data_IF_766640579337
#
_entry.id   IF_766640579337
#
_cell.length_a   1.000
_cell.length_b   1.000
_cell.length_c   1.000
_cell.angle_alpha   90.00
_cell.angle_beta   90.00
_cell.angle_gamma   90.00
#
_symmetry.space_group_name_H-M   'P 1'
#
loop_
_entity.id
_entity.type
_entity.pdbx_description
1 polymer ?
#
# COMPACT_ATOMS: atom_id res chain seq x y z
N UNK A 1 1.15 15.00 -15.81
CA UNK A 1 1.05 15.29 -14.13
C UNK A 1 -0.53 16.04 -14.07
N UNK A 2 -0.77 15.12 -12.79
CA UNK A 2 -2.06 14.93 -12.12
C UNK A 2 -2.10 15.82 -11.58
N UNK A 3 -3.15 16.68 -11.68
CA UNK A 3 -3.86 18.26 -10.86
C UNK A 3 -5.34 17.82 -10.04
N UNK A 4 -5.12 17.83 -8.90
CA UNK A 4 -6.34 18.21 -8.46
C UNK A 4 -6.44 19.86 -7.99
N UNK A 5 -7.72 21.03 -8.07
CA UNK A 5 -7.67 21.80 -7.70
C UNK A 5 -8.49 21.92 -5.97
N UNK A 6 -7.59 22.40 -5.39
CA UNK A 6 -8.13 22.55 -4.10
C UNK A 6 -8.51 24.38 -3.43
N UNK A 7 -9.04 24.47 -2.23
CA UNK A 7 -9.22 25.90 -1.42
C UNK A 7 -8.73 25.46 -0.30
N UNK A 8 -8.14 24.69 -0.07
CA UNK A 8 -7.08 24.38 1.01
C UNK A 8 -6.11 25.19 1.40
N UNK A 9 -5.40 25.27 2.35
CA UNK A 9 -4.35 25.91 2.85
C UNK A 9 -3.23 25.44 1.85
N UNK A 10 -3.11 24.64 1.21
CA UNK A 10 -2.00 24.35 0.96
C UNK A 10 -2.07 24.56 -1.03
N UNK A 11 -3.60 25.39 -1.42
CA UNK A 11 -3.87 25.32 -2.82
C UNK A 11 -4.18 24.36 -3.87
N UNK A 12 -4.20 24.23 -4.98
CA UNK A 12 -4.16 22.57 -5.64
C UNK A 12 -2.79 21.93 -5.34
N UNK A 13 -3.44 20.36 -5.77
CA UNK A 13 -2.29 19.19 -5.62
C UNK A 13 -2.04 18.97 -6.75
N UNK A 14 -0.64 18.66 -6.95
CA UNK A 14 -0.10 18.22 -7.95
C UNK A 14 0.57 16.37 -7.71
N UNK A 15 0.27 15.89 -8.57
CA UNK A 15 1.63 14.62 -8.54
C UNK A 15 2.06 13.87 -10.09
N UNK A 16 3.27 13.87 -9.51
CA UNK A 16 3.77 13.84 -11.16
C UNK A 16 3.67 12.48 -11.90
N UNK A 17 2.78 12.03 -11.61
CA UNK A 17 2.10 10.90 -12.55
C UNK A 17 1.53 11.47 -14.03
N UNK A 18 2.36 10.78 -15.08
CA UNK A 18 2.31 11.10 -16.68
C UNK A 18 0.98 10.49 -17.12
N UNK A 19 0.76 9.08 -16.53
CA UNK A 19 -0.02 8.47 -16.90
C UNK A 19 -0.65 7.30 -16.09
N UNK A 20 -2.22 6.95 -16.14
CA UNK A 20 -2.80 5.67 -15.41
C UNK A 20 -3.93 4.70 -16.22
N UNK A 21 -3.17 3.57 -16.22
CA UNK A 21 -3.62 2.90 -17.59
C UNK A 21 -4.30 1.79 -16.47
N UNK A 22 -5.89 1.74 -16.60
CA UNK A 22 -6.00 0.37 -15.82
C UNK A 22 -7.42 -0.41 -16.48
N UNK A 23 -7.03 -1.29 -16.99
CA UNK A 23 -7.89 -2.00 -17.89
C UNK A 23 -7.50 -3.28 -18.91
N UNK A 24 -8.41 -4.67 -19.10
CA UNK A 24 -8.48 -5.43 -19.91
C UNK A 24 -7.42 -5.34 -20.99
N UNK A 25 -6.12 -6.21 -21.02
CA UNK A 25 -4.97 -5.95 -22.33
C UNK A 25 -4.08 -4.60 -21.81
N UNK A 26 -3.79 -4.21 -20.53
CA UNK A 26 -3.31 -3.00 -20.43
C UNK A 26 -1.86 -3.37 -21.08
N UNK A 27 -1.15 -4.39 -20.67
CA UNK A 27 0.17 -4.90 -21.22
C UNK A 27 0.28 -4.83 -22.62
N UNK A 28 -0.90 -4.63 -23.14
CA UNK A 28 -0.38 -4.84 -24.98
C UNK A 28 -0.38 -3.48 -25.34
N UNK A 29 -0.83 -2.32 -24.71
CA UNK A 29 -0.25 -1.03 -24.80
C UNK A 29 1.29 -0.48 -24.52
N UNK A 30 1.78 -1.18 -23.59
CA UNK A 30 3.45 -0.62 -23.17
C UNK A 30 3.99 0.00 -24.14
N UNK A 31 3.82 -0.36 -25.52
CA UNK A 31 4.88 0.38 -26.55
C UNK A 31 4.62 1.92 -26.87
N UNK A 32 3.29 1.68 -26.29
CA UNK A 32 2.10 3.27 -27.08
C UNK A 32 2.66 4.26 -25.70
N UNK A 33 1.86 3.75 -24.60
CA UNK A 33 2.09 4.35 -23.15
C UNK A 33 3.49 5.06 -22.85
N UNK A 34 4.45 3.92 -23.22
CA UNK A 34 6.05 4.63 -23.08
C UNK A 34 6.51 4.97 -24.37
N UNK A 35 5.95 5.25 -25.10
CA UNK A 35 6.20 6.09 -26.57
C UNK A 35 7.18 7.29 -26.03
N UNK A 36 8.48 7.15 -26.57
CA UNK A 36 9.39 8.67 -26.53
C UNK A 36 10.56 7.84 -25.44
N UNK A 37 10.23 6.95 -24.83
CA UNK A 37 11.54 6.40 -23.37
C UNK A 37 12.38 5.04 -24.99
N UNK A 38 13.12 4.75 -24.23
CA UNK A 38 14.43 4.25 -24.80
C UNK A 38 14.92 3.96 -23.65
N UNK A 39 15.96 2.55 -24.07
CA UNK A 39 16.59 2.02 -23.33
C UNK A 39 16.11 2.02 -21.66
N UNK A 40 15.18 1.06 -21.99
CA UNK A 40 14.34 0.59 -20.89
C UNK A 40 14.93 -0.51 -19.81
N UNK A 41 14.88 -0.75 -18.98
CA UNK A 41 15.38 -1.71 -18.32
C UNK A 41 13.78 -2.41 -17.46
N UNK A 42 13.77 -3.47 -17.72
CA UNK A 42 12.90 -4.40 -16.90
C UNK A 42 12.90 -4.85 -15.91
N UNK A 43 12.82 -4.96 -14.70
CA UNK A 43 12.58 -5.26 -13.29
C UNK A 43 11.62 -6.20 -13.46
N UNK A 44 11.64 -7.60 -12.80
CA UNK A 44 10.28 -8.61 -12.41
C UNK A 44 11.20 -9.30 -11.09
N UNK A 45 10.48 -10.49 -10.67
CA UNK A 45 10.99 -11.46 -9.99
C UNK A 45 10.41 -12.71 -10.45
N UNK A 46 11.11 -13.66 -10.35
CA UNK A 46 10.51 -15.16 -11.06
C UNK A 46 9.05 -15.22 -11.47
N UNK A 47 8.05 -14.95 -10.62
CA UNK A 47 6.69 -15.30 -10.58
C UNK A 47 5.88 -13.94 -11.47
N UNK A 48 6.72 -13.05 -11.92
CA UNK A 48 5.70 -11.88 -12.09
C UNK A 48 6.46 -11.38 -13.97
N UNK A 49 7.68 -12.03 -13.50
CA UNK A 49 8.20 -12.24 -14.87
C UNK A 49 7.28 -13.25 -16.03
N UNK A 50 6.97 -14.55 -15.11
CA UNK A 50 6.63 -15.59 -15.87
C UNK A 50 5.01 -14.87 -16.72
N UNK A 51 4.57 -13.99 -14.86
CA UNK A 51 2.83 -14.30 -15.68
C UNK A 51 2.80 -12.97 -16.40
N UNK A 52 3.91 -11.75 -16.58
CA UNK A 52 3.89 -10.55 -17.49
C UNK A 52 4.89 -10.18 -18.12
N UNK A 53 5.83 -10.31 -17.44
CA UNK A 53 7.07 -9.84 -17.74
C UNK A 53 7.95 -10.59 -19.04
N UNK A 54 7.97 -11.70 -19.51
CA UNK A 54 8.12 -12.34 -20.84
C UNK A 54 7.11 -11.75 -21.70
N UNK A 55 5.82 -11.28 -21.70
CA UNK A 55 5.47 -10.45 -23.18
C UNK A 55 5.76 -8.63 -22.55
N UNK A 56 5.76 -8.63 -21.35
CA UNK A 56 6.55 -7.31 -21.98
C UNK A 56 7.88 -6.87 -22.22
N UNK A 57 8.80 -7.54 -21.86
CA UNK A 57 9.97 -7.88 -22.43
C UNK A 57 9.63 -7.96 -24.25
N UNK A 58 8.89 -9.41 -24.61
CA UNK A 58 8.86 -9.05 -25.79
C UNK A 58 8.54 -7.95 -26.88
N UNK A 59 7.14 -6.94 -26.05
CA UNK A 59 6.16 -5.70 -26.79
C UNK A 59 7.54 -4.32 -26.80
N UNK A 60 8.71 -4.47 -26.01
CA UNK A 60 9.59 -3.40 -25.71
C UNK A 60 10.66 -3.71 -26.64
N UNK A 61 11.28 -5.00 -26.79
CA UNK A 61 12.04 -5.68 -27.81
C UNK A 61 11.41 -5.60 -29.09
N UNK A 62 10.26 -6.11 -29.73
CA UNK A 62 9.97 -5.62 -30.96
C UNK A 62 9.54 -3.90 -31.37
N UNK A 63 9.67 -3.34 -30.00
CA UNK A 63 9.63 -1.99 -30.57
C UNK A 63 10.67 -1.15 -29.99
N UNK A 64 12.19 -2.13 -30.03
CA UNK A 64 13.25 -1.09 -29.62
C UNK A 64 13.69 -0.46 -28.61
N UNK A 65 12.70 -0.40 -27.66
CA UNK A 65 12.77 0.34 -26.31
C UNK A 65 13.46 -0.35 -25.56
N UNK A 66 13.92 -1.75 -25.48
CA UNK A 66 14.14 -2.62 -24.56
C UNK A 66 16.07 -2.31 -24.41
N UNK A 67 16.37 -2.13 -23.08
CA UNK A 67 17.82 -1.95 -22.52
C UNK A 67 18.47 -3.91 -22.74
N UNK A 68 17.82 -4.37 -21.25
CA UNK A 68 17.80 -5.27 -20.89
C UNK A 68 16.93 -5.84 -19.66
N UNK A 69 16.83 -7.04 -19.18
CA UNK A 69 16.34 -8.00 -18.10
C UNK A 69 17.25 -8.19 -16.80
N UNK A 70 16.02 -7.81 -15.98
CA UNK A 70 16.46 -8.05 -14.54
C UNK A 70 15.79 -8.79 -13.84
N UNK A 71 16.10 -10.16 -14.05
CA UNK A 71 14.98 -10.83 -12.77
C UNK A 71 15.65 -11.11 -11.56
N UNK A 72 15.14 -10.65 -10.03
CA UNK A 72 15.13 -10.89 -9.40
C UNK A 72 14.97 -12.46 -8.52
N UNK A 73 15.80 -12.80 -7.65
CA UNK A 73 15.51 -14.13 -7.17
C UNK A 73 14.52 -13.86 -6.16
N UNK A 74 13.43 -15.02 -5.98
CA UNK A 74 12.81 -15.65 -4.64
C UNK A 74 13.30 -15.51 -3.24
N UNK A 75 12.75 -14.91 -2.31
CA UNK A 75 11.48 -13.91 -2.15
C UNK A 75 12.09 -12.89 -2.81
N UNK A 76 11.16 -12.23 -3.24
CA UNK A 76 11.21 -10.69 -4.00
C UNK A 76 11.25 -9.69 -3.08
N UNK A 77 11.59 -9.83 -1.73
CA UNK A 77 12.03 -8.68 -0.30
C UNK A 77 12.42 -7.25 -0.82
N UNK A 78 11.97 -6.02 -1.25
CA UNK A 78 11.90 -5.10 -0.88
C UNK A 78 13.26 -4.55 0.12
N UNK A 79 14.28 -5.20 -0.16
CA UNK A 79 15.14 -5.54 0.82
C UNK A 79 16.55 -4.62 0.33
N UNK A 80 17.68 -4.32 0.90
CA UNK A 80 18.90 -3.25 0.53
C UNK A 80 19.26 -4.42 -0.45
N UNK A 81 19.40 -5.63 -0.24
CA UNK A 81 20.37 -6.82 -0.82
C UNK A 81 19.35 -6.38 -2.39
N UNK A 82 18.18 -6.80 -2.48
CA UNK A 82 17.39 -6.21 -3.66
C UNK A 82 17.33 -5.47 -4.65
N UNK A 83 17.80 -4.28 -3.83
CA UNK A 83 18.03 -2.73 -4.25
C UNK A 83 19.13 -2.89 -5.05
N UNK A 84 20.46 -3.26 -3.91
CA UNK A 84 21.66 -3.41 -4.53
C UNK A 84 22.03 -4.19 -5.70
N UNK A 85 20.91 -5.43 -5.84
CA UNK A 85 21.19 -5.96 -6.89
C UNK A 85 20.47 -5.79 -8.29
N UNK A 86 19.16 -4.80 -8.19
CA UNK A 86 18.94 -3.94 -9.57
C UNK A 86 19.93 -3.02 -9.59
N UNK A 87 20.32 -2.24 -8.59
CA UNK A 87 21.59 -0.95 -9.13
C UNK A 87 22.99 -1.36 -9.85
N UNK A 88 23.14 -2.93 -9.23
CA UNK A 88 24.06 -3.54 -10.09
C UNK A 88 23.89 -4.38 -11.63
N UNK A 89 23.24 -4.32 -11.72
CA UNK A 89 22.60 -4.93 -13.18
C UNK A 89 22.45 -3.47 -13.89
N UNK A 90 21.59 -2.27 -13.37
CA UNK A 90 21.57 -1.12 -13.88
C UNK A 90 22.83 -0.41 -14.46
N UNK A 91 23.79 -0.83 -13.51
CA UNK A 91 24.97 -0.24 -14.20
C UNK A 91 26.46 -1.48 -14.73
N UNK A 92 25.26 -2.57 -15.47
CA UNK A 92 26.04 -3.57 -15.86
C UNK A 92 26.86 -3.37 -17.56
N UNK A 93 28.30 -3.17 -17.94
CA UNK A 93 28.99 -3.20 -18.27
C UNK A 93 29.29 -4.72 -19.10
N UNK A 94 28.71 -5.02 -20.60
CA UNK A 94 29.48 -6.19 -20.80
C UNK A 94 30.82 -6.43 -21.05
N UNK A 95 31.32 -5.36 -21.16
CA UNK A 95 33.66 -5.58 -21.53
C UNK A 95 33.63 -4.79 -20.29
N UNK A 96 34.16 -5.86 -19.22
CA UNK A 96 34.85 -5.49 -17.94
C UNK A 96 35.60 -4.52 -17.96
N UNK A 97 36.83 -4.07 -19.40
CA UNK A 97 37.96 -3.64 -19.35
C UNK A 97 37.73 -2.51 -20.16
N UNK A 98 36.60 -2.40 -20.70
CA UNK A 98 36.41 -0.36 -21.16
C UNK A 98 35.24 0.26 -20.35
N UNK A 99 36.85 1.13 -19.83
CA UNK A 99 36.07 1.83 -18.79
C UNK A 99 35.61 3.31 -19.33
N UNK A 100 35.62 3.24 -20.76
CA UNK A 100 34.46 4.18 -21.51
C UNK A 100 32.98 3.77 -21.79
N UNK A 101 32.41 3.04 -21.57
CA UNK A 101 31.70 2.85 -21.78
C UNK A 101 30.96 2.41 -20.66
N UNK A 102 30.45 3.82 -19.95
CA UNK A 102 29.19 4.28 -19.22
C UNK A 102 28.28 4.55 -20.27
N UNK A 103 28.04 4.05 -21.28
CA UNK A 103 26.90 4.72 -22.14
C UNK A 103 24.98 3.24 -22.11
N UNK A 104 25.40 2.56 -21.47
CA UNK A 104 24.21 1.56 -20.89
C UNK A 104 23.41 1.95 -20.16
N UNK A 105 23.75 2.63 -19.17
CA UNK A 105 22.74 2.78 -17.87
C UNK A 105 21.44 2.95 -18.27
N UNK A 106 19.96 2.20 -17.51
CA UNK A 106 19.05 2.30 -18.08
C UNK A 106 18.68 4.10 -18.38
N UNK A 107 17.98 4.41 -19.14
CA UNK A 107 16.76 5.64 -18.96
C UNK A 107 15.59 5.51 -18.13
N UNK A 108 15.41 4.58 -18.46
CA UNK A 108 13.55 4.23 -17.61
C UNK A 108 13.93 3.07 -16.93
N UNK A 109 13.02 2.87 -15.91
CA UNK A 109 13.08 1.19 -15.00
C UNK A 109 11.17 1.39 -15.82
N UNK A 110 10.73 0.08 -16.13
CA UNK A 110 9.70 -0.99 -15.72
C UNK A 110 9.87 -1.89 -14.97
N UNK A 111 9.42 -1.12 -13.70
CA UNK A 111 8.85 -2.52 -12.46
C UNK A 111 7.50 -3.83 -13.32
N UNK A 112 7.95 -4.96 -12.96
CA UNK A 112 6.63 -5.93 -13.53
C UNK A 112 6.51 -6.71 -11.93
N UNK A 113 5.47 -6.37 -11.50
CA UNK A 113 5.11 -6.83 -10.21
C UNK A 113 4.20 -6.04 -9.49
N UNK A 114 3.93 -6.66 -7.78
CA UNK A 114 3.30 -6.22 -6.90
C UNK A 114 4.67 -4.57 -5.85
N UNK A 115 3.63 -4.97 -4.87
CA UNK A 115 4.51 -3.85 -4.08
C UNK A 115 5.79 -3.94 -4.21
N UNK A 116 6.51 -5.04 -3.52
CA UNK A 116 8.21 -5.60 -3.10
C UNK A 116 9.13 -5.00 -4.71
N UNK A 117 8.35 -5.70 -6.24
CA UNK A 117 8.98 -4.83 -7.27
C UNK A 117 8.84 -3.32 -7.31
N UNK A 118 7.68 -2.85 -6.87
CA UNK A 118 7.42 -1.47 -6.91
C UNK A 118 8.55 -0.42 -6.42
N UNK A 119 8.71 -1.24 -5.15
CA UNK A 119 9.45 -0.59 -3.92
C UNK A 119 10.82 -0.60 -4.29
N UNK A 120 11.13 -1.55 -4.86
CA UNK A 120 12.35 -1.52 -5.10
C UNK A 120 12.55 -0.94 -6.45
N UNK A 121 12.37 -0.62 -7.52
CA UNK A 121 12.04 -0.12 -8.58
C UNK A 121 11.99 1.77 -8.40
N UNK A 122 11.29 2.18 -7.44
CA UNK A 122 11.02 3.57 -6.87
C UNK A 122 12.49 3.63 -6.29
N UNK A 123 13.02 2.90 -5.31
CA UNK A 123 14.31 3.46 -4.23
C UNK A 123 15.22 3.65 -5.44
N UNK A 124 15.28 2.59 -6.78
CA UNK A 124 16.69 2.27 -7.45
C UNK A 124 16.53 3.71 -8.81
N UNK A 125 15.16 3.92 -9.13
CA UNK A 125 15.16 4.94 -9.87
C UNK A 125 15.67 6.40 -9.25
N UNK A 126 14.94 6.40 -7.77
CA UNK A 126 15.21 7.82 -7.23
C UNK A 126 16.94 7.73 -7.22
N UNK A 127 17.21 6.36 -6.74
CA UNK A 127 19.24 6.79 -6.67
C UNK A 127 20.07 7.14 -8.12
N UNK A 128 19.09 6.80 -9.11
CA UNK A 128 19.88 6.67 -10.64
C UNK A 128 19.60 8.10 -11.09
N UNK A 129 18.45 8.92 -10.21
CA UNK A 129 17.95 10.01 -11.23
C UNK A 129 17.40 9.71 -11.97
N UNK A 130 16.58 8.39 -12.87
CA UNK A 130 15.72 8.09 -13.62
C UNK A 130 14.38 8.20 -13.27
N UNK A 131 13.56 8.32 -14.42
CA UNK A 131 11.90 8.21 -14.36
C UNK A 131 11.49 6.56 -14.14
N UNK A 132 10.59 5.47 -13.20
CA UNK A 132 10.46 4.16 -13.50
C UNK A 132 8.70 5.00 -13.59
N UNK A 133 8.04 3.08 -14.14
CA UNK A 133 6.67 2.86 -14.38
C UNK A 133 6.58 1.71 -13.47
N UNK A 134 5.47 1.13 -13.13
CA UNK A 134 5.24 -0.15 -13.06
C UNK A 134 4.09 -0.89 -13.50
N UNK A 135 4.33 -1.87 -14.30
CA UNK A 135 3.03 -2.74 -14.89
C UNK A 135 2.47 -3.71 -13.37
N UNK A 136 1.95 -3.58 -13.08
CA UNK A 136 0.98 -3.82 -11.55
C UNK A 136 0.44 -4.77 -12.16
N UNK A 137 0.66 -6.53 -11.41
CA UNK A 137 0.48 -7.44 -11.67
C UNK A 137 -0.55 -8.31 -10.49
N UNK A 138 -1.15 -7.52 -9.28
CA UNK A 138 -1.97 -7.34 -8.36
C UNK A 138 -1.86 -6.41 -7.33
N UNK A 139 -3.61 -6.10 -7.25
CA UNK A 139 -3.92 -5.14 -6.54
C UNK A 139 -3.67 -5.25 -4.76
N UNK A 140 -2.61 -5.54 -4.60
CA UNK A 140 -2.13 -5.61 -2.89
C UNK A 140 -2.14 -4.83 -2.20
N UNK A 141 -1.67 -3.36 -2.29
CA UNK A 141 -1.56 -2.14 -1.66
C UNK A 141 -1.56 -1.15 -2.33
N UNK A 142 -1.49 0.23 -1.72
CA UNK A 142 -2.20 1.27 -2.13
C UNK A 142 -0.64 2.38 -2.70
N UNK A 143 0.80 1.40 -2.85
CA UNK A 143 2.03 1.98 -3.17
C UNK A 143 2.10 2.52 -4.38
N UNK A 144 1.59 2.61 -5.33
CA UNK A 144 1.47 2.35 -6.78
C UNK A 144 1.83 3.44 -7.45
N UNK A 145 1.21 4.37 -6.53
CA UNK A 145 1.20 5.88 -6.41
C UNK A 145 1.43 6.92 -5.66
N UNK A 146 2.29 6.59 -4.70
CA UNK A 146 2.77 6.77 -3.46
C UNK A 146 4.35 7.20 -3.86
N UNK A 147 4.97 7.89 -3.09
CA UNK A 147 5.95 8.89 -2.85
C UNK A 147 7.36 7.85 -1.83
N UNK A 148 6.31 6.72 -0.98
CA UNK A 148 7.68 6.26 -0.04
C UNK A 148 8.12 5.01 -0.25
N UNK A 149 8.79 4.03 -0.12
CA UNK A 149 9.06 2.75 -0.07
C UNK A 149 9.40 2.28 1.18
N UNK A 150 9.12 1.24 1.80
CA UNK A 150 9.32 0.62 2.76
C UNK A 150 10.38 -0.45 2.32
N UNK A 151 11.53 -0.09 3.04
CA UNK A 151 12.45 -1.07 2.89
C UNK A 151 12.86 -1.88 3.54
N UNK A 152 13.52 -3.23 3.46
CA UNK A 152 14.35 -4.21 4.99
C UNK A 152 15.50 -3.52 4.62
N UNK A 153 16.20 -3.10 5.68
CA UNK A 153 17.54 -2.76 5.54
C UNK A 153 17.97 -3.82 7.02
N UNK A 154 19.02 -4.82 6.45
CA UNK A 154 19.30 -5.79 7.28
C UNK A 154 18.02 -5.93 8.22
N UNK A 155 17.65 -6.25 9.45
CA UNK A 155 16.88 -6.59 10.07
C UNK A 155 15.47 -5.76 10.20
N UNK A 156 15.68 -4.11 9.63
CA UNK A 156 14.70 -3.10 10.32
C UNK A 156 14.28 -2.85 9.07
N UNK A 157 12.86 -2.38 9.49
CA UNK A 157 12.08 -1.90 8.09
C UNK A 157 12.00 -0.19 7.78
N UNK A 158 12.65 0.38 7.49
CA UNK A 158 12.74 1.61 7.38
C UNK A 158 12.25 1.91 5.98
N UNK A 159 11.35 3.30 6.39
CA UNK A 159 10.28 3.91 4.57
C UNK A 159 11.46 5.24 4.26
N UNK A 160 11.37 4.81 3.33
CA UNK A 160 12.28 6.52 2.38
C UNK A 160 11.22 6.73 1.33
N UNK A 161 11.57 8.41 1.70
CA UNK A 161 10.85 9.22 0.39
C UNK A 161 11.92 9.25 -1.05
N UNK A 162 10.77 9.05 -1.43
CA UNK A 162 11.34 8.72 -3.05
C UNK A 162 10.88 9.32 -4.49
N UNK A 163 11.62 8.51 -5.41
CA UNK A 163 10.18 8.94 -6.65
C UNK A 163 8.87 8.44 -6.62
N UNK A 164 7.99 9.29 -7.78
CA UNK A 164 6.62 8.43 -7.75
C UNK A 164 6.62 7.43 -9.35
N UNK A 165 6.03 6.63 -9.14
CA UNK A 165 5.83 6.40 -10.85
C UNK A 165 5.30 7.35 -11.66
N UNK A 166 5.70 7.48 -12.74
CA UNK A 166 5.40 8.52 -13.99
C UNK A 166 4.16 7.71 -14.65
N UNK A 167 4.75 6.14 -14.77
CA UNK A 167 3.76 4.96 -15.20
C UNK A 167 2.92 4.16 -14.56
N UNK A 168 1.61 4.15 -14.43
CA UNK A 168 0.93 3.12 -13.64
C UNK A 168 0.10 2.36 -15.02
N UNK A 169 0.34 1.12 -14.69
CA UNK A 169 -0.19 0.06 -15.52
C UNK A 169 -1.00 -1.09 -15.16
N UNK A 170 -1.78 -1.11 -14.66
CA UNK A 170 -2.23 -2.61 -14.20
C UNK A 170 -3.46 -3.30 -15.00
N UNK A 171 -2.75 -4.41 -15.49
CA UNK A 171 -3.86 -5.03 -16.58
C UNK A 171 -4.87 -6.05 -15.90
N UNK A 172 -6.21 -5.46 -16.02
CA UNK A 172 -7.07 -6.63 -15.00
C UNK A 172 -7.40 -7.57 -15.34
N UNK A 173 -6.79 -8.28 -16.54
CA UNK A 173 -6.45 -9.67 -17.05
C UNK A 173 -5.48 -10.88 -16.07
N UNK A 174 -4.30 -9.90 -15.61
CA UNK A 174 -3.22 -10.39 -15.10
C UNK A 174 -3.91 -10.02 -13.74
N UNK A 175 -4.31 -9.05 -12.82
CA UNK A 175 -4.75 -9.24 -11.90
C UNK A 175 -6.57 -9.69 -11.20
N UNK A 176 -6.59 -10.65 -12.08
CA UNK A 176 -8.26 -11.70 -12.24
C UNK A 176 -7.37 -12.94 -11.65
N UNK A 177 -5.98 -13.01 -12.38
CA UNK A 177 -5.23 -14.37 -12.27
C UNK A 177 -4.67 -14.67 -10.93
N UNK A 178 -4.42 -13.25 -10.53
CA UNK A 178 -3.50 -13.09 -9.31
C UNK A 178 -3.76 -14.20 -7.91
N UNK A 179 -2.67 -14.53 -7.04
CA UNK A 179 -3.60 -15.13 -5.99
C UNK A 179 -4.13 -14.54 -4.81
N UNK A 180 -5.24 -15.12 -4.77
CA UNK A 180 -6.71 -14.65 -3.73
C UNK A 180 -6.04 -13.70 -2.73
N UNK A 181 -4.90 -14.20 -1.76
CA UNK A 181 -3.97 -13.05 -0.73
C UNK A 181 -4.24 -12.22 -0.92
N UNK A 182 -3.68 -11.95 -2.62
CA UNK A 182 -3.27 -10.91 -2.86
C UNK A 182 -4.09 -9.48 -3.16
N UNK A 183 -5.31 -10.10 -3.79
CA UNK A 183 -6.74 -9.44 -3.42
C UNK A 183 -7.43 -8.98 -2.24
N UNK A 184 -6.84 -10.09 -1.04
CA UNK A 184 -7.31 -9.90 0.04
C UNK A 184 -6.76 -8.91 0.50
N UNK A 185 -5.59 -8.83 0.52
CA UNK A 185 -4.32 -7.97 1.00
C UNK A 185 -4.73 -6.27 0.34
N UNK A 186 -5.61 -6.29 -0.51
CA UNK A 186 -5.57 -4.87 -1.79
C UNK A 186 -6.90 -4.34 -0.21
N UNK A 187 -8.05 -5.32 -0.41
CA UNK A 187 -8.89 -5.17 0.51
C UNK A 187 -8.54 -4.79 1.61
N UNK A 188 -7.77 -5.18 2.72
CA UNK A 188 -7.29 -4.73 4.32
C UNK A 188 -6.66 -3.60 4.10
N UNK A 189 -5.84 -3.17 2.69
CA UNK A 189 -4.83 -2.00 2.98
C UNK A 189 -6.30 -0.95 3.25
N UNK A 190 -7.24 -1.40 1.87
CA UNK A 190 -8.05 -0.10 1.33
C UNK A 190 -9.03 -0.07 2.63
N UNK A 191 -9.78 -0.89 3.54
CA UNK A 191 -10.58 -0.66 4.33
C UNK A 191 -9.98 0.29 5.77
N UNK A 192 -8.41 -0.29 5.91
CA UNK A 192 -7.93 1.11 7.06
C UNK A 192 -8.41 2.76 6.47
N UNK A 193 -8.60 2.81 5.41
CA UNK A 193 -8.44 4.53 5.13
C UNK A 193 -9.72 5.22 5.84
N UNK A 194 -10.91 4.46 5.92
CA UNK A 194 -11.54 4.97 6.78
C UNK A 194 -10.76 5.42 8.52
N UNK A 195 -10.36 4.17 9.03
CA UNK A 195 -9.40 4.78 10.28
C UNK A 195 -8.43 5.72 9.80
N UNK A 196 -7.42 6.02 8.85
CA UNK A 196 -6.45 6.73 8.92
C UNK A 196 -7.16 8.01 8.76
N UNK A 197 -8.15 8.35 8.28
CA UNK A 197 -8.81 9.79 7.35
C UNK A 197 -9.55 9.84 9.17
N UNK A 198 -10.12 9.45 9.79
CA UNK A 198 -10.57 9.64 10.97
C UNK A 198 -9.41 10.33 12.11
N UNK A 199 -8.53 9.32 11.90
CA UNK A 199 -7.26 9.92 12.92
C UNK A 199 -6.93 11.25 12.22
N UNK A 200 -7.01 11.69 11.21
CA UNK A 200 -6.19 12.72 11.10
C UNK A 200 -7.57 13.85 10.79
N UNK A 201 -8.98 13.61 11.05
CA UNK A 201 -9.45 14.40 11.49
C UNK A 201 -9.42 15.27 13.00
N UNK A 202 -9.01 13.67 13.90
CA UNK A 202 -8.94 13.78 15.25
C UNK A 202 -7.71 14.79 15.82
N UNK A 203 -6.25 14.56 14.58
CA UNK A 203 -5.66 14.96 15.11
C UNK A 203 -5.77 16.57 14.52
N UNK A 204 -6.30 17.08 13.77
CA UNK A 204 -6.59 18.32 13.11
C UNK A 204 -7.28 18.72 14.05
N UNK A 205 -7.92 18.48 14.80
CA UNK A 205 -8.80 19.08 16.15
C UNK A 205 -8.37 19.21 17.08
N UNK A 206 -6.94 18.00 17.82
CA UNK A 206 -6.58 18.23 18.98
C UNK A 206 -5.01 18.86 18.45
N UNK A 207 -4.73 18.98 17.82
CA UNK A 207 -3.22 19.73 17.27
C UNK A 207 -3.33 20.84 16.27
N UNK A 208 -4.04 20.61 15.79
CA UNK A 208 -4.54 21.99 15.06
C UNK A 208 -3.45 21.47 13.36
N UNK A 209 -3.11 19.87 13.26
CA UNK A 209 -2.41 19.48 12.35
C UNK A 209 -3.21 19.98 11.02
N UNK A 210 -2.46 20.47 9.74
CA UNK A 210 -3.10 20.42 8.42
C UNK A 210 -4.01 19.04 7.97
N UNK A 211 -5.01 19.33 7.39
CA UNK A 211 -5.96 18.97 7.40
C UNK A 211 -6.91 19.15 5.30
N UNK A 212 -7.14 18.06 4.64
CA UNK A 212 -7.73 18.26 3.36
C UNK A 212 -8.80 17.44 3.27
N UNK A 213 -9.92 18.14 3.43
CA UNK A 213 -11.57 17.61 2.59
C UNK A 213 -11.51 17.16 1.67
N UNK A 214 -11.24 17.54 0.72
CA UNK A 214 -10.83 17.09 -0.69
C UNK A 214 -10.51 15.95 -0.74
N UNK A 215 -9.24 16.18 -0.37
CA UNK A 215 -8.09 14.83 -0.33
C UNK A 215 -8.75 13.44 0.63
N UNK A 216 -9.62 14.17 1.40
CA UNK A 216 -10.23 13.02 2.93
C UNK A 216 -11.01 12.05 1.83
N UNK A 217 -12.50 13.00 1.30
CA UNK A 217 -13.29 12.46 0.61
C UNK A 217 -12.94 11.96 -0.97
N UNK A 218 -12.07 11.97 -1.04
CA UNK A 218 -11.55 11.50 -2.31
C UNK A 218 -11.76 9.80 -1.56
N UNK A 219 -10.35 9.67 -0.87
CA UNK A 219 -10.20 8.65 -0.14
C UNK A 219 -11.45 7.71 0.67
N UNK A 220 -12.61 8.46 1.06
CA UNK A 220 -13.43 8.02 1.50
C UNK A 220 -13.94 7.44 0.71
N UNK A 221 -14.46 8.18 -0.66
CA UNK A 221 -15.28 7.47 -1.77
C UNK A 221 -14.34 6.24 -2.73
N UNK A 222 -13.14 6.23 -2.48
CA UNK A 222 -12.82 5.45 -3.01
C UNK A 222 -12.72 4.15 -1.98
N UNK A 223 -12.53 3.97 -1.02
CA UNK A 223 -12.88 2.96 0.17
C UNK A 223 -14.02 2.65 0.12
N UNK A 224 -15.47 3.05 0.33
CA UNK A 224 -16.84 2.97 -0.63
C UNK A 224 -16.82 2.58 -0.85
N UNK A 225 -16.36 2.41 -2.49
CA UNK A 225 -16.38 1.69 -3.81
C UNK A 225 -15.98 0.08 -3.64
N UNK A 226 -14.94 0.28 -3.16
CA UNK A 226 -14.20 -1.26 -2.61
C UNK A 226 -14.99 -1.55 -1.91
N UNK A 227 -15.38 -1.61 -0.63
CA UNK A 227 -16.09 -2.09 0.38
C UNK A 227 -17.39 -3.05 -0.25
N UNK A 228 -17.85 -2.03 -1.26
CA UNK A 228 -19.23 -2.04 -1.57
C UNK A 228 -19.07 -3.06 -2.75
N UNK A 229 -18.01 -3.01 -3.35
CA UNK A 229 -18.35 -4.60 -4.71
C UNK A 229 -16.93 -5.49 -3.92
N UNK A 230 -16.63 -5.62 -2.59
CA UNK A 230 -15.61 -6.23 -2.46
C UNK A 230 -16.36 -8.05 -2.37
N UNK A 231 -17.62 -8.20 -1.96
CA UNK A 231 -18.13 -9.68 -2.50
C UNK A 231 -17.60 -10.17 -3.75
N UNK A 232 -17.32 -9.71 -4.97
CA UNK A 232 -17.29 -9.73 -6.48
C UNK A 232 -15.77 -10.71 -6.29
N UNK A 233 -14.74 -10.23 -5.34
CA UNK A 233 -13.96 -10.74 -5.49
C UNK A 233 -13.41 -11.98 -4.95
N UNK A 234 -14.36 -12.91 -4.12
CA UNK A 234 -14.50 -13.78 -3.93
C UNK A 234 -14.47 -14.89 -5.71
N UNK A 235 -15.68 -14.31 -5.84
CA UNK A 235 -15.26 -14.82 -7.78
C UNK A 235 -14.97 -14.60 -8.65
N UNK A 236 -13.81 -13.99 -8.61
CA UNK A 236 -12.62 -12.75 -8.86
C UNK A 236 -13.84 -11.73 -10.25
N UNK A 237 -14.61 -11.03 -10.12
CA UNK A 237 -15.25 -9.60 -10.86
C UNK A 237 -13.74 -9.10 -11.19
N UNK A 238 -14.59 -8.41 -12.22
CA UNK A 238 -13.48 -7.93 -12.69
C UNK A 238 -13.54 -6.46 -12.45
N UNK A 239 -15.01 -5.98 -12.24
CA UNK A 239 -15.38 -4.70 -11.68
C UNK A 239 -15.15 -4.19 -10.49
N UNK A 240 -15.30 -5.70 -9.84
CA UNK A 240 -14.36 -5.34 -8.18
C UNK A 240 -13.23 -5.28 -7.86
N UNK A 241 -12.77 -6.39 -8.71
CA UNK A 241 -10.82 -6.32 -9.10
C UNK A 241 -10.89 -4.63 -9.37
N UNK A 242 -11.14 -3.99 -10.21
CA UNK A 242 -11.19 -2.56 -11.04
C UNK A 242 -11.58 -1.91 -9.64
N UNK A 243 -12.29 -1.87 -8.68
CA UNK A 243 -12.97 -0.92 -7.75
C UNK A 243 -11.67 -0.84 -6.46
N UNK A 244 -10.79 -1.84 -6.60
CA UNK A 244 -9.71 -2.11 -5.66
C UNK A 244 -8.36 -1.78 -6.38
N UNK A 245 -8.49 -2.00 -7.24
CA UNK A 245 -7.27 -1.25 -8.30
C UNK A 245 -7.32 0.47 -8.09
N UNK A 246 -8.61 1.07 -8.45
CA UNK A 246 -8.82 2.26 -8.35
C UNK A 246 -8.95 2.88 -7.19
N UNK A 247 -9.39 2.23 -6.13
CA UNK A 247 -9.08 2.63 -4.73
C UNK A 247 -7.69 2.99 -3.96
N UNK A 248 -6.87 1.76 -4.41
CA UNK A 248 -5.41 1.56 -4.18
C UNK A 248 -4.38 2.55 -4.94
N UNK A 249 -5.32 2.96 -6.27
CA UNK A 249 -4.29 4.48 -6.50
C UNK A 249 -4.80 5.77 -6.13
N UNK A 250 -6.17 5.65 -6.02
CA UNK A 250 -6.63 7.39 -5.38
C UNK A 250 -6.25 7.14 -3.81
N UNK A 251 -5.75 5.79 -3.38
CA UNK A 251 -4.90 6.22 -1.55
C UNK A 251 -3.43 6.61 -1.73
N UNK A 252 -3.01 6.12 -2.97
CA UNK A 252 -1.58 6.61 -3.14
C UNK A 252 -1.51 7.93 -3.40
N UNK A 253 -2.26 8.25 -4.58
CA UNK A 253 -2.58 9.70 -5.04
C UNK A 253 -2.95 10.86 -3.73
N UNK A 254 -3.77 10.73 -2.60
CA UNK A 254 -3.74 11.27 -1.51
C UNK A 254 -2.72 11.73 -0.87
N UNK A 255 -1.87 10.60 -0.39
CA UNK A 255 -0.38 10.35 0.14
C UNK A 255 0.07 11.52 -0.85
N UNK A 256 0.56 11.38 -2.22
CA UNK A 256 1.28 12.29 -3.17
C UNK A 256 1.16 13.50 -3.22
N UNK A 257 -0.49 13.97 -2.98
CA UNK A 257 -1.63 14.90 -2.79
C UNK A 257 -1.26 16.12 -1.25
N UNK A 258 -1.31 15.62 -0.10
CA UNK A 258 -0.97 15.63 1.05
C UNK A 258 0.20 16.07 1.12
N UNK A 259 1.56 15.29 0.68
CA UNK A 259 2.65 15.74 0.88
C UNK A 259 3.12 14.56 2.07
N UNK A 260 2.09 13.64 2.55
CA UNK A 260 1.93 12.92 3.87
C UNK A 260 1.18 11.82 4.02
N UNK A 261 1.68 10.41 4.37
CA UNK A 261 0.65 9.40 4.59
C UNK A 261 -0.81 9.43 5.28
N UNK A 262 -1.05 10.58 6.01
CA UNK A 262 -2.33 10.94 6.55
C UNK A 262 -3.33 10.31 6.22
N UNK A 263 -3.16 10.65 4.48
CA UNK A 263 -5.14 9.95 3.98
C UNK A 263 -4.75 8.44 4.05
N UNK A 264 -3.54 7.96 4.22
CA UNK A 264 -3.60 6.49 3.99
C UNK A 264 -3.11 5.99 5.51
N UNK A 265 -2.83 6.39 6.04
CA UNK A 265 -1.86 5.65 7.33
C UNK A 265 -2.43 6.36 8.89
N UNK A 266 -3.00 5.80 9.66
CA UNK A 266 -3.51 5.96 10.82
C UNK A 266 -3.08 5.01 11.93
N UNK A 267 -4.01 4.65 12.88
CA UNK A 267 -3.80 4.56 14.12
C UNK A 267 -3.49 2.52 13.56
N UNK A 268 -4.65 2.23 12.46
CA UNK A 268 -4.48 0.72 11.35
C UNK A 268 -2.92 0.37 11.44
N UNK A 269 -2.42 1.20 10.35
CA UNK A 269 -1.00 1.06 9.81
C UNK A 269 0.10 1.26 10.98
N UNK A 270 -0.04 1.83 12.17
CA UNK A 270 0.65 1.89 13.17
C UNK A 270 1.03 0.42 13.83
N UNK A 271 -0.17 -0.12 14.05
CA UNK A 271 -0.52 -1.41 14.79
C UNK A 271 -0.09 -2.63 13.62
N UNK A 272 -0.43 -2.56 12.57
CA UNK A 272 0.42 -3.79 11.74
C UNK A 272 1.69 -3.75 11.28
N UNK A 273 2.26 -2.12 11.08
CA UNK A 273 3.31 -1.97 11.20
C UNK A 273 4.49 -2.71 11.78
N UNK A 274 3.71 -2.40 13.41
CA UNK A 274 4.46 -3.09 14.75
C UNK A 274 4.61 -4.30 14.42
N UNK A 275 3.35 -4.99 14.48
CA UNK A 275 3.49 -6.30 14.11
C UNK A 275 4.78 -7.22 12.91
N UNK A 276 4.54 -6.37 11.92
CA UNK A 276 5.56 -7.13 10.83
C UNK A 276 6.62 -6.95 11.31
N UNK A 277 6.89 -5.80 12.21
CA UNK A 277 8.22 -5.49 12.52
C UNK A 277 8.63 -6.47 14.08
N UNK A 278 7.96 -6.77 14.22
CA UNK A 278 7.91 -7.58 15.71
C UNK A 278 8.19 -9.58 15.29
N UNK A 279 7.71 -9.37 14.37
CA UNK A 279 7.92 -10.74 13.26
C UNK A 279 9.32 -10.83 12.51
N UNK A 280 9.68 -9.37 12.18
CA UNK A 280 11.24 -9.52 11.66
C UNK A 280 12.09 -9.48 13.31
N UNK A 281 11.81 -8.76 13.79
CA UNK A 281 12.71 -9.17 15.40
C UNK A 281 12.96 -11.04 16.47
N UNK A 282 11.80 -11.25 15.55
CA UNK A 282 11.77 -12.71 16.19
C UNK A 282 12.54 -13.84 14.51
N UNK A 283 13.04 -13.11 13.51
CA UNK A 283 13.75 -13.79 12.59
C UNK A 283 12.67 -14.09 11.50
N UNK A 284 10.62 -14.05 11.37
CA UNK A 284 9.79 -14.75 11.00
C UNK A 284 9.93 -13.27 9.58
N UNK A 285 9.39 -14.08 8.23
CA UNK A 285 8.54 -13.01 7.56
C UNK A 285 7.55 -12.67 7.92
N UNK A 286 7.15 -10.95 7.53
CA UNK A 286 5.30 -10.87 8.41
C UNK A 286 4.68 -11.46 7.21
N UNK A 287 3.21 -11.36 7.75
CA UNK A 287 2.15 -11.74 6.11
C UNK A 287 2.18 -10.90 5.29
N UNK A 288 1.52 -10.42 4.55
CA UNK A 288 1.10 -9.31 3.31
C UNK A 288 0.62 -7.93 4.01
N UNK A 289 1.46 -6.99 3.59
CA UNK A 289 0.98 -5.80 4.27
C UNK A 289 -0.21 -5.37 4.55
N UNK A 290 -1.39 -5.97 4.01
CA UNK A 290 -2.52 -5.59 3.59
C UNK A 290 -3.40 -6.21 4.32
N UNK A 291 -2.57 -6.90 4.82
CA UNK A 291 -3.75 -8.47 5.49
C UNK A 291 -2.75 -8.27 7.15
N UNK A 292 -2.43 -7.73 7.26
CA UNK A 292 -1.90 -6.97 8.85
C UNK A 292 -2.26 -5.68 9.09
N UNK A 293 -2.54 -4.82 8.03
CA UNK A 293 -3.30 -3.49 8.14
C UNK A 293 -4.67 -3.86 8.62
N UNK A 294 -5.27 -4.83 7.48
CA UNK A 294 -6.70 -5.10 7.64
C UNK A 294 -7.38 -5.74 8.92
N UNK A 295 -6.25 -6.46 9.26
CA UNK A 295 -6.54 -7.39 11.04
C UNK A 295 -6.32 -6.12 12.27
N UNK A 296 -5.45 -5.20 11.71
CA UNK A 296 -5.52 -3.98 12.76
C UNK A 296 -6.00 -3.05 12.68
N UNK A 297 -6.94 -2.87 11.54
CA UNK A 297 -7.70 -2.02 11.11
C UNK A 297 -9.62 -2.51 11.67
N UNK A 298 -9.89 -3.82 11.86
CA UNK A 298 -10.73 -3.97 12.83
C UNK A 298 -10.07 -3.44 14.35
N UNK A 299 -9.21 -4.15 14.82
CA UNK A 299 -8.62 -3.60 16.43
C UNK A 299 -8.96 -1.78 16.84
N UNK A 300 -8.72 -1.27 15.45
CA UNK A 300 -8.67 0.15 15.49
C UNK A 300 -10.17 0.80 15.67
N UNK A 301 -10.87 -0.21 14.35
CA UNK A 301 -12.74 0.21 14.71
C UNK A 301 -13.20 0.18 15.84
N UNK A 302 -12.71 -0.85 16.61
CA UNK A 302 -13.40 -1.23 17.64
C UNK A 302 -13.33 -0.83 18.83
N UNK A 303 -12.34 -0.31 18.68
CA UNK A 303 -11.32 0.85 19.98
C UNK A 303 -12.14 2.74 19.72
N UNK A 304 -12.41 2.66 18.74
CA UNK A 304 -13.29 3.88 18.14
C UNK A 304 -14.66 3.53 18.40
N UNK A 305 -14.98 2.65 17.92
CA UNK A 305 -16.60 2.32 18.59
C UNK A 305 -16.60 2.49 20.05
N UNK A 306 -16.22 1.50 20.47
CA UNK A 306 -15.58 1.97 22.04
C UNK A 306 -16.16 3.28 22.59
N UNK A 307 -14.63 3.73 22.30
CA UNK A 307 -14.71 5.41 22.46
C UNK A 307 -15.78 6.21 22.22
N UNK A 308 -16.60 5.57 20.77
CA UNK A 308 -17.68 6.12 20.62
C UNK A 308 -18.88 6.39 21.83
N UNK A 309 -18.90 5.07 22.28
CA UNK A 309 -20.05 4.74 23.04
C UNK A 309 -19.85 5.27 24.91
N UNK A 310 -18.20 5.25 25.20
CA UNK A 310 -18.06 5.36 26.44
C UNK A 310 -17.59 7.01 26.87
N UNK A 311 -17.07 7.84 25.98
CA UNK A 311 -17.20 9.10 25.87
C UNK A 311 -18.17 9.96 25.91
N UNK A 312 -17.86 10.97 27.31
CA UNK A 312 -19.24 12.08 27.49
C UNK A 312 -18.83 12.96 26.95
N UNK A 313 -17.45 13.59 25.93
CA UNK A 313 -16.95 14.41 25.29
C UNK A 313 -17.59 14.70 23.89
N UNK A 314 -18.64 15.71 23.65
CA UNK A 314 -19.83 15.66 22.54
C UNK A 314 -18.72 16.00 21.21
N UNK A 315 -17.69 16.82 21.20
CA UNK A 315 -17.07 16.99 19.96
C UNK A 315 -16.78 16.03 19.01
N UNK A 316 -16.28 14.63 20.22
CA UNK A 316 -15.28 13.28 19.68
C UNK A 316 -16.72 12.19 19.56
N UNK A 317 -17.98 12.62 19.97
CA UNK A 317 -18.91 11.78 19.66
C UNK A 317 -19.10 12.09 18.11
N UNK A 318 -19.40 13.62 17.87
CA UNK A 318 -19.58 14.44 16.91
C UNK A 318 -18.31 14.30 15.74
N UNK A 319 -17.42 13.57 15.96
CA UNK A 319 -16.24 13.42 15.11
C UNK A 319 -16.66 12.12 14.31
N UNK A 320 -16.85 10.93 15.56
CA UNK A 320 -16.52 9.60 15.58
C UNK A 320 -18.16 8.85 14.48
N UNK A 321 -19.28 9.60 15.20
CA UNK A 321 -20.74 9.31 14.66
C UNK A 321 -20.51 9.37 13.12
N UNK A 322 -19.96 9.96 12.13
CA UNK A 322 -19.94 10.00 10.75
C UNK A 322 -19.37 8.53 10.34
N UNK A 323 -18.60 8.00 11.33
CA UNK A 323 -17.60 6.64 10.21
C UNK A 323 -18.97 5.42 10.82
N UNK A 324 -19.40 5.61 11.68
CA UNK A 324 -20.02 3.99 12.81
C UNK A 324 -20.26 3.47 11.81
N UNK A 325 -21.28 3.98 10.68
CA UNK A 325 -22.15 2.87 9.36
C UNK A 325 -21.03 2.49 8.94
N UNK A 326 -20.03 2.89 8.48
CA UNK A 326 -18.98 2.46 8.11
C UNK A 326 -18.14 0.90 8.60
N UNK A 327 -17.66 1.36 9.72
CA UNK A 327 -17.21 0.36 10.41
C UNK A 327 -17.93 -0.57 10.27
N UNK A 328 -18.83 -0.83 11.13
CA UNK A 328 -20.53 -1.95 10.87
C UNK A 328 -20.67 -2.50 9.75
N UNK A 329 -20.32 -2.00 8.36
CA UNK A 329 -20.53 -2.47 7.60
C UNK A 329 -18.61 -3.22 7.45
N UNK A 330 -18.07 -2.59 7.53
CA UNK A 330 -16.56 -3.48 7.44
C UNK A 330 -16.70 -4.49 8.27
N UNK A 331 -17.12 -4.79 9.33
CA UNK A 331 -17.34 -5.61 10.18
C UNK A 331 -18.27 -6.76 9.72
N UNK A 332 -19.47 -6.57 8.98
CA UNK A 332 -20.60 -7.21 8.35
C UNK A 332 -19.59 -7.94 6.89
N UNK A 333 -18.79 -7.16 6.39
CA UNK A 333 -18.13 -7.84 5.07
C UNK A 333 -17.52 -8.58 5.65
N UNK A 334 -16.18 -8.40 7.00
CA UNK A 334 -15.62 -9.66 7.51
C UNK A 334 -15.89 -11.25 7.38
N UNK A 335 -17.54 -10.94 7.93
CA UNK A 335 -18.86 -12.53 7.68
C UNK A 335 -18.67 -12.91 6.48
N UNK A 336 -18.51 -12.73 5.22
CA UNK A 336 -18.49 -12.61 3.95
C UNK A 336 -17.21 -13.07 3.24
N UNK A 337 -16.09 -12.50 3.53
CA UNK A 337 -15.34 -12.34 2.74
C UNK A 337 -13.92 -13.09 3.42
N UNK A 338 -13.88 -12.96 4.77
CA UNK A 338 -12.59 -13.47 5.66
C UNK A 338 -11.63 -13.30 5.29
N UNK A 339 -11.09 -11.69 5.60
CA UNK A 339 -10.01 -11.43 5.41
C UNK A 339 -8.89 -12.15 6.40
N UNK A 340 -7.86 -12.97 5.84
CA UNK A 340 -7.30 -13.56 6.94
C UNK A 340 -6.96 -12.61 8.44
N UNK A 341 -7.01 -13.57 9.05
CA UNK A 341 -6.01 -12.90 11.00
C UNK A 341 -4.95 -13.54 10.38
N UNK A 342 -3.71 -13.10 11.25
CA UNK A 342 -2.46 -13.80 12.02
C UNK A 342 -2.87 -13.97 12.78
N UNK A 343 -3.14 -15.40 13.56
CA UNK A 343 -2.98 -15.91 14.76
C UNK A 343 -1.99 -15.43 15.31
N UNK A 344 -2.30 -14.16 16.65
CA UNK A 344 -0.79 -14.01 17.77
C UNK A 344 -1.81 -13.87 18.91
N UNK A 345 -0.74 -15.07 19.81
CA UNK A 345 -0.83 -14.82 21.46
C UNK A 345 -1.10 -13.28 21.79
N UNK A 346 -2.15 -13.02 23.01
CA UNK A 346 -2.67 -11.86 23.38
C UNK A 346 -1.67 -11.20 23.76
N UNK A 347 -0.60 -11.88 24.50
CA UNK A 347 0.81 -10.92 24.58
C UNK A 347 1.22 -10.20 23.33
N UNK A 348 1.27 -10.86 22.60
CA UNK A 348 2.00 -10.35 21.15
C UNK A 348 1.39 -9.13 20.39
N UNK A 349 0.27 -9.47 20.50
CA UNK A 349 -0.59 -8.32 20.07
C UNK A 349 -1.39 -7.10 20.87
N UNK A 350 -0.98 -7.30 21.92
CA UNK A 350 -1.34 -6.12 22.81
C UNK A 350 -0.51 -5.44 22.62
N UNK A 351 1.09 -6.32 23.23
CA UNK A 351 2.25 -5.61 22.56
C UNK A 351 2.37 -4.89 21.42
N UNK A 352 2.00 -5.33 20.30
CA UNK A 352 1.59 -4.23 19.42
C UNK A 352 0.80 -3.51 18.98
N UNK A 353 0.21 -3.11 19.70
CA UNK A 353 -0.93 -1.61 20.11
C UNK A 353 -0.35 -1.05 20.89
N UNK A 354 0.05 -1.66 22.25
CA UNK A 354 0.65 -0.33 22.64
C UNK A 354 1.99 0.38 22.16
N UNK A 355 3.12 -0.38 21.47
CA UNK A 355 4.14 -0.03 20.89
C UNK A 355 3.88 0.66 19.40
N UNK A 356 2.76 0.21 18.63
CA UNK A 356 1.96 0.94 17.75
C UNK A 356 2.21 2.44 17.99
N UNK A 357 1.80 3.21 19.44
CA UNK A 357 1.58 4.54 19.41
C UNK A 357 3.23 5.07 19.31
N UNK A 358 4.04 4.64 19.47
CA UNK A 358 5.50 5.14 19.56
C UNK A 358 6.08 4.82 17.83
N UNK A 359 5.50 3.98 16.75
CA UNK A 359 5.90 3.13 15.58
C UNK A 359 5.92 4.99 14.96
N UNK A 360 5.37 6.00 14.61
CA UNK A 360 5.51 6.85 14.09
C UNK A 360 5.02 8.39 14.81
N UNK A 361 5.93 9.55 14.57
CA UNK A 361 5.56 10.71 15.55
C UNK A 361 4.39 11.35 14.90
N UNK A 362 3.41 11.05 15.60
CA UNK A 362 1.86 11.52 14.77
C UNK A 362 0.55 11.33 16.14
N UNK A 363 -0.10 12.20 15.89
CA UNK A 363 -1.29 12.01 16.78
C UNK A 363 -2.56 11.12 16.30
N UNK A 364 -2.91 10.00 16.93
CA UNK A 364 -4.02 8.92 16.70
C UNK A 364 -4.82 8.63 17.57
N UNK A 365 -5.37 7.76 17.30
CA UNK A 365 -6.58 7.31 18.73
C UNK A 365 -5.63 6.45 19.94
N UNK A 366 -4.51 5.79 19.14
CA UNK A 366 -3.50 5.41 20.23
C UNK A 366 -2.39 6.63 20.94
N UNK A 367 -2.28 7.64 21.28
CA UNK A 367 -2.25 8.46 21.19
C UNK A 367 -3.02 9.47 22.36
N UNK A 368 -4.27 9.77 21.89
CA UNK A 368 -5.41 9.92 22.80
C UNK A 368 -5.83 8.62 23.49
N UNK A 369 -5.71 8.13 23.46
CA UNK A 369 -5.83 6.75 24.85
C UNK A 369 -4.42 7.07 25.86
N UNK A 370 -3.26 6.93 24.62
CA UNK A 370 -2.77 7.24 25.90
C UNK A 370 -2.69 7.98 26.88
N UNK A 371 -3.04 9.86 26.69
CA UNK A 371 -3.28 10.78 27.01
C UNK A 371 -3.95 10.48 28.53
N UNK A 372 -5.25 9.78 28.42
CA UNK A 372 -5.72 9.67 29.39
C UNK A 372 -5.74 8.16 29.98
N UNK A 373 -4.32 7.89 29.92
CA UNK A 373 -4.37 6.42 30.91
C UNK A 373 -5.12 5.53 30.47
N UNK A 374 -5.89 4.97 29.30
CA UNK A 374 -6.34 4.04 29.19
C UNK A 374 -6.24 3.04 27.87
N UNK A 375 -5.10 3.31 27.50
CA UNK A 375 -4.62 2.80 26.22
C UNK A 375 -4.35 1.34 26.51
N UNK A 376 -3.90 0.77 27.88
CA UNK A 376 -3.48 -0.28 27.95
C UNK A 376 -4.97 -1.29 27.66
N UNK A 377 -5.95 -0.48 29.14
CA UNK A 377 -7.27 -0.98 28.90
C UNK A 377 -7.69 -1.27 27.34
N UNK A 378 -7.82 -0.34 27.01
CA UNK A 378 -8.10 -0.62 25.38
C UNK A 378 -7.40 -1.58 24.60
N UNK A 379 -5.89 -2.01 24.11
CA UNK A 379 -5.59 -3.06 24.19
C UNK A 379 -5.87 -4.16 24.63
N UNK A 380 -5.58 -4.24 25.63
CA UNK A 380 -6.33 -5.64 26.23
C UNK A 380 -7.51 -6.07 25.94
N UNK A 381 -8.58 -5.09 26.31
CA UNK A 381 -9.89 -5.56 25.67
C UNK A 381 -9.94 -5.64 24.25
N UNK A 382 -9.54 -5.28 23.35
CA UNK A 382 -9.57 -5.13 21.64
C UNK A 382 -9.33 -6.16 21.19
N UNK A 383 -8.06 -6.93 22.08
CA UNK A 383 -8.08 -8.72 21.72
C UNK A 383 -9.32 -9.44 21.18
N UNK A 384 -10.16 -9.26 22.37
CA UNK A 384 -10.71 -10.48 22.83
C UNK A 384 -11.88 -10.11 22.03
N UNK A 385 -12.24 -8.91 21.31
CA UNK A 385 -13.38 -8.45 20.93
C UNK A 385 -12.82 -8.51 19.15
N UNK A 386 -11.37 -8.49 18.69
CA UNK A 386 -11.08 -8.53 17.54
C UNK A 386 -11.50 -10.20 17.29
N UNK A 387 -10.91 -11.34 18.18
CA UNK A 387 -11.39 -12.60 17.89
C UNK A 387 -12.77 -12.88 17.61
N UNK A 388 -13.83 -11.93 17.95
CA UNK A 388 -15.15 -12.43 17.53
C UNK A 388 -15.34 -12.65 16.31
N UNK A 389 -14.08 -11.97 15.17
CA UNK A 389 -14.26 -11.68 13.95
C UNK A 389 -13.41 -12.69 13.08
N UNK A 390 -12.58 -13.23 14.00
CA UNK A 390 -11.13 -14.25 12.97
C UNK A 390 -12.01 -15.36 12.08
N UNK A 391 -11.79 -15.67 11.36
CA UNK A 391 -11.94 -16.69 10.61
C UNK A 391 -11.75 -17.94 11.48
N UNK A 392 -12.85 -19.05 11.76
CA UNK A 392 -12.83 -20.16 12.22
C UNK A 392 -11.93 -20.95 11.25
N UNK A 393 -11.07 -21.82 12.21
CA UNK A 393 -10.48 -22.73 10.74
C UNK A 393 -11.36 -23.71 9.94
N UNK A 394 -12.36 -23.88 10.24
CA UNK A 394 -13.41 -25.00 9.69
C UNK A 394 -13.66 -23.82 8.37
N UNK A 395 -13.45 -22.74 8.19
CA UNK A 395 -14.05 -21.91 7.44
C UNK A 395 -13.47 -21.19 5.96
N UNK A 396 -11.92 -21.61 5.91
CA UNK A 396 -10.87 -21.86 5.22
C UNK A 396 -10.59 -22.48 4.09
N UNK A 397 -11.71 -23.01 2.94
CA UNK A 397 -11.92 -23.74 1.75
C UNK A 397 -11.85 -23.28 1.11
#
# INVERSE_FOLDING_TARGET
MLSMECTCAQGGHTAPVKHIEVSSGATEKLAEILKGYTDIMLVADKNTYEVAGKRAEQILRDAGMLSHVCVIDDPPLPSDKNVGRVLIEAGRDESPYDINHFSNNPKYILGVGSGSINDICRMVSYRLGIEYGILGTAPSMDGYASVVAPLLVGTKKIIYTCSIARHIIIDLDICKDAPYDLLLAGLGDMIGKYVAILDWELSRHVTGEYYCEQIAEMVKKATGACIDSAPGLKIRDVDAIKNTVDGLILSGLGIAYSGSSRPASGTEHMIGQTWEVMDLEKGHLPNLHGIEVGEATFAAMLMYMRVYRETEETWLKDLIAPYIPSFEKVLALQKMIHIPFTVREKDTFVTGVLRGRTFRVRYTLLQYLYDRGELETYADWVYDACMEYAPKEDENV
#
